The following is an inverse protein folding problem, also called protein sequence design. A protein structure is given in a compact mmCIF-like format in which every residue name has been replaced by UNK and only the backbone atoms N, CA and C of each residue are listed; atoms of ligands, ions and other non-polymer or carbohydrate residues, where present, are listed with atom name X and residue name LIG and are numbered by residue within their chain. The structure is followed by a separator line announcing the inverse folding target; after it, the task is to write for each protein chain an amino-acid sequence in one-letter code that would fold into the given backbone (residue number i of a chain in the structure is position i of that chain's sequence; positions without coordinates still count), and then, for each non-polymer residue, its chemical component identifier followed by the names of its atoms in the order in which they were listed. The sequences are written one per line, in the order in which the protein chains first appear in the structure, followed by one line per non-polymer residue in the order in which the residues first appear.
data_IF_107093912040
#
_entry.id   IF_107093912040
#
_cell.length_a   1.000
_cell.length_b   1.000
_cell.length_c   1.000
_cell.angle_alpha   90.00
_cell.angle_beta   90.00
_cell.angle_gamma   90.00
#
_symmetry.space_group_name_H-M   'P 1'
#
loop_
_entity.id
_entity.type
_entity.pdbx_description
1 polymer ?
#
# COMPACT_ATOMS: atom_id res chain seq x y z
N UNK A 1 -0.17 14.54 -6.73
CA UNK A 1 -0.60 15.97 -6.88
C UNK A 1 -2.31 16.39 -7.43
N UNK A 2 -2.59 17.33 -6.60
CA UNK A 2 -4.00 18.05 -6.68
C UNK A 2 -4.52 18.59 -7.96
N UNK A 3 -5.33 18.56 -8.75
CA UNK A 3 -6.07 19.50 -9.31
C UNK A 3 -5.53 20.81 -9.45
N UNK A 4 -6.19 21.10 -8.40
CA UNK A 4 -5.91 22.86 -8.29
C UNK A 4 -4.52 23.02 -8.00
N UNK A 5 -3.57 22.52 -7.45
CA UNK A 5 -2.24 22.54 -7.73
C UNK A 5 -1.91 23.00 -9.17
N UNK A 6 -2.32 21.40 -9.70
CA UNK A 6 -2.20 21.93 -11.55
C UNK A 6 -2.63 23.20 -12.24
N UNK A 7 -3.93 23.60 -11.80
CA UNK A 7 -4.38 24.73 -12.26
C UNK A 7 -3.80 25.97 -12.16
N UNK A 8 -3.01 26.14 -10.62
CA UNK A 8 -2.34 27.24 -9.83
C UNK A 8 -0.67 27.12 -11.12
N UNK A 9 -0.56 26.13 -11.99
CA UNK A 9 0.69 26.05 -12.39
C UNK A 9 0.51 26.33 -14.07
N UNK A 10 -0.71 26.29 -14.69
CA UNK A 10 -1.20 26.69 -15.56
C UNK A 10 -1.33 28.08 -15.63
N UNK A 11 -1.88 28.56 -14.72
CA UNK A 11 -2.25 29.80 -14.86
C UNK A 11 -0.90 30.62 -14.50
N UNK A 12 0.35 30.21 -13.62
CA UNK A 12 1.53 31.06 -13.79
C UNK A 12 2.32 30.54 -15.16
N UNK A 13 1.90 29.83 -15.87
CA UNK A 13 3.07 29.26 -17.18
C UNK A 13 4.51 28.74 -16.84
N UNK A 14 4.26 28.19 -15.62
CA UNK A 14 5.24 26.97 -15.29
C UNK A 14 5.38 25.69 -16.07
N UNK A 15 6.23 26.08 -16.70
CA UNK A 15 6.58 24.76 -17.59
C UNK A 15 6.92 23.34 -16.49
N UNK A 16 6.16 22.59 -16.20
CA UNK A 16 6.30 21.31 -15.74
C UNK A 16 5.96 20.09 -15.98
N UNK A 17 6.61 19.17 -15.84
CA UNK A 17 6.84 17.68 -16.56
C UNK A 17 7.15 17.27 -14.88
N UNK A 18 6.19 16.05 -14.96
CA UNK A 18 5.87 14.80 -13.94
C UNK A 18 6.42 13.69 -14.90
N UNK A 19 7.81 12.77 -14.01
CA UNK A 19 8.52 12.37 -14.46
C UNK A 19 8.12 11.00 -13.41
N UNK A 20 7.64 9.89 -14.18
CA UNK A 20 7.85 8.66 -13.12
C UNK A 20 8.93 6.94 -13.78
N UNK A 21 9.09 6.68 -12.41
CA UNK A 21 10.41 5.56 -12.95
C UNK A 21 10.45 4.76 -11.44
N UNK A 22 11.31 3.94 -12.04
CA UNK A 22 12.51 2.72 -11.00
C UNK A 22 13.83 3.05 -11.14
N UNK A 23 14.61 2.56 -9.61
CA UNK A 23 15.64 3.29 -9.98
C UNK A 23 16.33 1.83 -11.46
N UNK A 24 15.56 0.68 -11.29
CA UNK A 24 16.10 -0.46 -11.76
C UNK A 24 15.87 -0.07 -13.34
N UNK A 25 14.61 0.89 -13.92
CA UNK A 25 14.28 0.75 -14.95
C UNK A 25 14.49 2.38 -15.44
N UNK A 26 15.04 3.14 -14.44
CA UNK A 26 15.40 4.66 -15.03
C UNK A 26 13.74 5.07 -15.24
N UNK A 27 13.86 6.80 -15.98
CA UNK A 27 12.91 7.11 -16.59
C UNK A 27 11.78 6.81 -17.76
N UNK A 28 10.52 5.88 -17.38
CA UNK A 28 9.90 5.27 -18.41
C UNK A 28 8.70 6.31 -18.66
N UNK A 29 8.29 6.95 -17.79
CA UNK A 29 6.53 7.95 -18.07
C UNK A 29 6.75 8.97 -17.89
N UNK A 30 6.22 10.03 -18.34
CA UNK A 30 5.70 11.39 -17.94
C UNK A 30 4.75 12.21 -18.57
N UNK A 31 4.38 13.20 -18.15
CA UNK A 31 3.30 13.89 -18.05
C UNK A 31 3.42 15.64 -18.57
N UNK A 32 3.26 16.30 -19.63
CA UNK A 32 3.69 17.68 -19.49
C UNK A 32 2.84 18.07 -19.83
N UNK A 33 1.17 18.37 -19.35
CA UNK A 33 0.23 18.53 -19.83
C UNK A 33 -0.66 18.30 -18.03
N UNK A 34 -1.81 19.60 -17.82
CA UNK A 34 -2.34 18.87 -16.54
C UNK A 34 -3.67 17.72 -17.74
N UNK A 35 -4.10 17.18 -16.33
CA UNK A 35 -3.79 16.51 -15.38
C UNK A 35 -2.52 16.18 -15.36
N UNK A 36 -1.19 16.53 -14.40
CA UNK A 36 0.33 15.78 -14.60
C UNK A 36 0.29 14.66 -13.61
N UNK A 37 -0.82 14.10 -13.44
CA UNK A 37 -1.05 12.43 -12.86
C UNK A 37 -1.26 11.62 -14.20
N UNK A 38 -1.70 12.35 -15.30
CA UNK A 38 -2.14 10.80 -16.55
C UNK A 38 -0.64 10.96 -17.30
N UNK A 39 -0.09 10.20 -17.02
CA UNK A 39 1.17 9.71 -17.48
C UNK A 39 0.74 8.79 -18.63
N UNK A 40 2.28 8.86 -19.25
CA UNK A 40 2.40 8.74 -21.18
C UNK A 40 3.76 7.68 -21.27
N UNK A 41 4.22 6.59 -21.61
CA UNK A 41 5.29 6.13 -22.50
C UNK A 41 6.49 7.41 -22.61
N UNK A 42 7.34 7.64 -22.09
CA UNK A 42 8.75 8.05 -22.94
C UNK A 42 8.87 7.88 -24.16
N UNK A 43 9.26 8.85 -24.94
CA UNK A 43 9.82 9.12 -26.14
C UNK A 43 11.10 7.82 -26.12
N UNK A 44 11.33 6.98 -27.01
CA UNK A 44 12.11 6.01 -27.42
C UNK A 44 11.96 4.91 -26.43
N UNK A 45 11.28 5.04 -25.86
CA UNK A 45 10.91 3.64 -24.60
C UNK A 45 10.01 2.66 -25.01
N UNK A 46 9.50 1.33 -25.22
CA UNK A 46 8.70 0.70 -25.82
C UNK A 46 7.92 0.56 -24.94
N UNK A 47 6.53 0.52 -24.79
CA UNK A 47 5.28 0.75 -24.22
C UNK A 47 5.49 -0.70 -23.02
N UNK A 48 4.78 -0.41 -22.15
CA UNK A 48 4.58 -1.48 -21.24
C UNK A 48 4.15 -2.47 -21.38
N UNK A 49 4.58 -3.56 -21.27
CA UNK A 49 3.13 -4.78 -20.68
C UNK A 49 2.03 -4.39 -19.83
N UNK A 50 0.87 -5.01 -20.46
CA UNK A 50 -0.18 -4.32 -19.43
C UNK A 50 -0.68 -5.78 -19.08
N UNK A 51 -0.38 -5.88 -17.73
CA UNK A 51 -1.11 -7.07 -16.72
C UNK A 51 -2.71 -6.66 -16.15
N UNK A 52 -3.75 -6.68 -16.82
CA UNK A 52 -5.03 -6.44 -15.78
C UNK A 52 -5.24 -7.11 -14.84
N UNK A 53 -5.94 -6.48 -13.79
CA UNK A 53 -5.82 -6.90 -12.32
C UNK A 53 -7.31 -6.51 -12.18
N UNK A 54 -8.30 -5.70 -12.83
CA UNK A 54 -9.64 -5.78 -12.74
C UNK A 54 -9.87 -5.40 -14.08
N UNK A 55 -11.35 -5.71 -14.20
CA UNK A 55 -12.15 -5.36 -15.22
C UNK A 55 -12.66 -3.93 -15.18
N UNK A 56 -12.87 -3.96 -16.83
CA UNK A 56 -13.15 -2.66 -17.24
C UNK A 56 -14.78 -1.93 -15.95
N UNK A 57 -14.21 -1.10 -15.94
CA UNK A 57 -15.44 -0.25 -14.92
C UNK A 57 -16.55 0.59 -16.55
N UNK A 58 -17.95 1.08 -15.48
CA UNK A 58 -18.93 1.86 -16.26
C UNK A 58 -18.07 2.84 -17.65
N UNK A 59 -16.49 3.56 -16.50
CA UNK A 59 -15.81 4.77 -17.50
C UNK A 59 -14.78 4.38 -18.67
N UNK A 60 -14.81 2.71 -18.77
CA UNK A 60 -13.81 2.27 -19.77
C UNK A 60 -12.59 2.31 -18.62
N UNK A 61 -12.80 2.69 -17.21
CA UNK A 61 -10.75 2.67 -16.83
C UNK A 61 -10.81 1.58 -15.89
N UNK A 62 -9.38 0.92 -16.25
CA UNK A 62 -9.54 -0.65 -15.23
C UNK A 62 -8.11 -0.23 -14.32
N UNK A 63 -7.72 -1.14 -13.99
CA UNK A 63 -6.51 -0.81 -12.90
C UNK A 63 -5.74 -2.23 -13.66
N UNK A 64 -4.55 -1.89 -13.74
CA UNK A 64 -3.18 -2.61 -14.06
C UNK A 64 -1.85 -2.06 -13.56
N UNK A 65 -1.06 -3.37 -14.06
CA UNK A 65 0.18 -3.49 -13.46
C UNK A 65 0.97 -3.18 -14.78
N UNK A 66 1.86 -2.54 -14.83
CA UNK A 66 2.96 -2.40 -15.91
C UNK A 66 4.52 -2.74 -15.58
N UNK A 67 5.10 -3.63 -16.66
CA UNK A 67 5.50 -4.68 -17.15
C UNK A 67 6.77 -4.48 -17.91
N UNK A 68 7.97 -4.83 -17.57
CA UNK A 68 9.20 -4.25 -18.79
C UNK A 68 9.94 -5.72 -19.10
N UNK A 69 10.07 -5.65 -19.80
CA UNK A 69 11.45 -7.25 -20.49
C UNK A 69 12.59 -6.06 -20.43
N UNK A 70 13.50 -6.94 -20.51
CA UNK A 70 14.85 -6.40 -20.66
C UNK A 70 15.20 -5.45 -22.38
N UNK A 71 14.34 -6.54 -23.02
CA UNK A 71 14.33 -5.99 -24.13
C UNK A 71 13.95 -4.74 -24.70
N UNK A 72 12.60 -4.35 -23.40
CA UNK A 72 12.10 -2.91 -23.58
C UNK A 72 12.52 -1.84 -22.92
N UNK A 73 14.14 -2.27 -21.97
CA UNK A 73 14.60 -0.81 -22.15
C UNK A 73 16.24 -1.19 -21.70
N UNK A 74 16.72 -0.43 -22.40
CA UNK A 74 18.08 -0.87 -22.39
C UNK A 74 18.90 0.00 -21.34
N UNK A 75 18.02 0.48 -20.01
CA UNK A 75 18.50 0.64 -18.80
C UNK A 75 18.05 -0.64 -17.92
N UNK A 76 17.06 -1.00 -17.97
CA UNK A 76 17.42 -2.84 -17.14
C UNK A 76 18.07 -3.51 -17.87
N UNK A 77 18.48 -3.55 -18.89
CA UNK A 77 19.69 -4.60 -19.76
C UNK A 77 20.87 -3.86 -19.14
N UNK A 78 21.27 -2.85 -19.31
CA UNK A 78 22.89 -2.53 -18.73
C UNK A 78 22.62 -3.06 -17.07
N UNK A 79 21.39 -2.54 -16.26
CA UNK A 79 22.04 -3.14 -14.83
C UNK A 79 21.80 -4.55 -14.27
N UNK A 80 20.74 -5.60 -15.19
CA UNK A 80 20.96 -6.82 -15.43
C UNK A 80 22.74 -7.29 -15.94
N UNK A 81 23.46 -6.14 -16.74
CA UNK A 81 24.69 -6.48 -17.00
C UNK A 81 25.62 -6.26 -16.16
N UNK A 82 25.89 -5.23 -15.40
CA UNK A 82 26.62 -4.28 -15.04
C UNK A 82 26.83 -4.18 -13.18
N UNK A 83 25.21 -4.14 -12.75
CA UNK A 83 24.96 -3.96 -11.49
C UNK A 83 25.26 -5.15 -10.25
N UNK A 84 25.78 -4.84 -9.15
CA UNK A 84 25.40 -5.33 -8.10
C UNK A 84 24.84 -6.43 -7.26
N UNK A 85 23.75 -5.26 -8.08
CA UNK A 85 22.23 -5.19 -7.07
C UNK A 85 21.23 -6.58 -7.94
N UNK A 86 20.85 -7.06 -7.06
CA UNK A 86 19.88 -8.07 -7.88
C UNK A 86 18.79 -7.64 -8.13
N UNK A 87 18.27 -7.67 -9.24
CA UNK A 87 17.39 -7.34 -10.09
C UNK A 87 16.43 -8.44 -9.93
N UNK A 88 14.94 -8.52 -9.56
CA UNK A 88 13.84 -9.43 -9.45
C UNK A 88 13.22 -9.41 -10.97
N UNK A 89 13.76 -10.48 -11.47
CA UNK A 89 12.70 -10.82 -12.88
C UNK A 89 11.76 -11.94 -12.42
N UNK A 90 10.31 -11.77 -12.96
CA UNK A 90 9.39 -12.51 -12.81
C UNK A 90 9.06 -12.99 -13.96
N UNK A 91 8.21 -14.65 -14.68
CA UNK A 91 8.21 -14.70 -15.63
C UNK A 91 6.22 -13.85 -15.14
N UNK A 92 6.07 -13.19 -17.07
CA UNK A 92 5.27 -12.33 -16.96
C UNK A 92 3.78 -12.96 -17.22
N UNK A 93 2.98 -12.88 -16.28
CA UNK A 93 1.77 -13.56 -15.99
C UNK A 93 0.71 -13.07 -17.04
N UNK A 94 0.88 -12.58 -17.78
CA UNK A 94 -0.29 -12.10 -19.11
C UNK A 94 -0.66 -13.11 -20.47
N UNK A 95 -1.41 -13.45 -20.93
CA UNK A 95 -1.07 -13.65 -22.22
C UNK A 95 -0.91 -13.24 -23.33
N UNK A 96 -0.50 -14.34 -24.20
CA UNK A 96 -0.26 -13.88 -25.37
C UNK A 96 1.36 -14.23 -25.92
N UNK A 97 2.36 -13.39 -26.92
CA UNK A 97 3.47 -13.37 -27.60
C UNK A 97 4.25 -13.26 -26.08
N UNK A 98 4.28 -12.38 -25.04
CA UNK A 98 5.05 -12.43 -23.89
C UNK A 98 5.00 -12.98 -22.27
N UNK A 99 3.81 -14.44 -22.54
CA UNK A 99 3.47 -15.20 -21.87
C UNK A 99 4.60 -15.90 -21.00
N UNK A 100 4.82 -15.74 -20.34
CA UNK A 100 5.90 -16.38 -19.37
C UNK A 100 7.54 -16.05 -19.77
N UNK A 101 7.72 -14.73 -20.09
CA UNK A 101 8.80 -14.19 -20.38
C UNK A 101 9.50 -13.33 -19.22
N UNK A 102 10.76 -13.20 -18.91
CA UNK A 102 11.01 -12.79 -17.63
C UNK A 102 11.12 -11.14 -17.96
N UNK A 103 10.36 -10.60 -17.01
CA UNK A 103 10.11 -8.92 -16.84
C UNK A 103 10.06 -8.76 -15.32
N UNK A 104 10.44 -7.58 -15.69
CA UNK A 104 10.32 -6.77 -13.79
C UNK A 104 9.56 -6.23 -13.81
N UNK A 105 8.07 -6.63 -12.93
CA UNK A 105 6.82 -6.01 -12.32
C UNK A 105 7.33 -4.59 -11.54
N UNK A 106 6.72 -3.60 -11.94
CA UNK A 106 6.65 -2.43 -10.91
C UNK A 106 6.33 -2.32 -9.42
N UNK A 107 5.47 -3.26 -9.26
CA UNK A 107 5.02 -3.29 -7.94
C UNK A 107 3.93 -2.49 -8.08
N UNK A 108 3.48 -1.29 -8.41
CA UNK A 108 2.69 -0.24 -9.09
C UNK A 108 1.62 -1.21 -9.38
N UNK A 109 0.24 -0.26 -9.07
CA UNK A 109 -0.95 -0.35 -9.49
C UNK A 109 -1.27 0.83 -10.14
N UNK A 110 -1.59 0.98 -11.41
CA UNK A 110 -2.20 2.14 -12.41
C UNK A 110 -3.29 2.03 -12.55
N UNK A 111 -4.35 3.18 -12.81
CA UNK A 111 -5.40 3.25 -13.73
C UNK A 111 -5.62 3.25 -14.98
N UNK A 112 -5.45 2.54 -16.13
CA UNK A 112 -5.90 2.71 -17.46
C UNK A 112 -6.82 3.33 -17.98
N UNK A 113 -6.61 4.76 -18.77
CA UNK A 113 -7.83 5.70 -19.25
C UNK A 113 -7.76 5.83 -20.19
N UNK A 114 -8.34 5.58 -21.33
CA UNK A 114 -8.65 6.10 -22.79
C UNK A 114 -8.80 7.72 -22.58
N UNK A 115 -8.28 8.51 -23.25
CA UNK A 115 -8.40 9.93 -23.43
C UNK A 115 -8.39 10.52 -24.75
N UNK A 116 -9.69 10.82 -25.22
CA UNK A 116 -9.62 11.33 -26.53
C UNK A 116 -9.12 12.79 -26.57
N UNK A 117 -8.33 12.74 -27.73
CA UNK A 117 -7.38 14.48 -27.65
C UNK A 117 -8.58 15.41 -28.50
N UNK A 118 -9.13 16.10 -28.17
CA UNK A 118 -10.63 16.66 -29.29
C UNK A 118 -9.89 17.59 -30.30
N UNK A 119 -8.58 17.61 -30.44
CA UNK A 119 -8.11 18.11 -31.48
C UNK A 119 -7.76 17.12 -32.75
N UNK A 120 -7.94 15.81 -32.27
CA UNK A 120 -7.36 14.72 -33.63
C UNK A 120 -7.90 13.47 -33.61
N UNK A 121 -9.31 13.45 -33.21
CA UNK A 121 -10.12 12.19 -32.87
C UNK A 121 -9.47 10.94 -32.68
N UNK A 122 -8.20 10.91 -32.39
CA UNK A 122 -7.56 9.59 -31.92
C UNK A 122 -7.29 9.63 -30.33
N UNK A 123 -8.01 8.30 -30.30
CA UNK A 123 -7.45 7.90 -28.51
C UNK A 123 -6.26 7.61 -28.43
N UNK A 124 -5.93 8.38 -27.08
CA UNK A 124 -4.78 8.21 -26.59
C UNK A 124 -5.13 7.49 -25.10
N UNK A 125 -4.04 5.74 -24.82
CA UNK A 125 -4.18 5.37 -23.77
C UNK A 125 -3.01 5.88 -22.74
N UNK A 126 -3.53 6.40 -21.75
CA UNK A 126 -2.75 7.58 -20.26
C UNK A 126 -2.97 6.24 -18.57
N UNK A 127 -1.94 6.18 -18.28
CA UNK A 127 -1.64 5.62 -17.02
C UNK A 127 -1.92 6.63 -16.12
N UNK A 128 -2.77 6.18 -14.89
CA UNK A 128 -2.80 7.33 -13.31
C UNK A 128 -1.86 6.65 -12.31
N UNK A 129 -1.05 6.49 -11.95
CA UNK A 129 -0.27 6.28 -10.51
C UNK A 129 -1.14 5.70 -9.81
N UNK A 130 -1.93 5.08 -8.90
CA UNK A 130 -2.92 4.92 -7.95
C UNK A 130 -2.36 4.40 -6.60
N UNK A 131 -1.08 3.51 -6.92
CA UNK A 131 -0.16 3.24 -5.63
C UNK A 131 0.25 2.06 -5.80
N UNK A 132 0.85 1.36 -4.56
CA UNK A 132 1.37 -0.02 -4.72
C UNK A 132 0.66 -1.13 -4.53
N UNK A 133 0.64 -2.15 -5.15
CA UNK A 133 0.25 -3.17 -4.48
C UNK A 133 0.11 -3.76 -2.76
N UNK A 134 1.17 -2.64 -2.39
CA UNK A 134 1.36 -2.13 -0.98
C UNK A 134 0.98 -1.33 -0.39
N UNK A 135 -0.11 -0.44 -0.91
CA UNK A 135 -0.48 0.88 -0.47
C UNK A 135 -2.02 0.57 -0.47
N UNK A 136 -2.78 0.58 -1.60
CA UNK A 136 -4.18 0.42 -1.62
C UNK A 136 -4.89 -0.74 -0.48
N UNK A 137 -5.73 -0.63 0.16
CA UNK A 137 -7.06 -0.69 1.40
C UNK A 137 -8.09 -0.13 0.92
N UNK A 138 -9.07 -0.97 0.24
CA UNK A 138 -10.40 -0.09 0.03
C UNK A 138 -11.60 -1.28 1.04
N UNK A 139 -11.71 -0.50 2.04
CA UNK A 139 -12.76 -0.63 3.01
C UNK A 139 -13.68 -0.89 2.90
N UNK A 140 -14.28 -2.39 3.27
CA UNK A 140 -15.73 -2.93 3.61
C UNK A 140 -16.33 -3.08 1.48
N UNK A 141 -17.25 -4.29 1.71
CA UNK A 141 -17.98 -4.19 0.37
C UNK A 141 -18.84 -3.00 -0.04
N UNK A 142 -19.31 -2.58 -1.22
CA UNK A 142 -19.82 -1.37 -1.43
C UNK A 142 -19.05 -0.32 -1.50
N UNK A 143 -18.11 -0.29 -2.46
CA UNK A 143 -17.33 0.88 -3.52
C UNK A 143 -17.90 2.23 -3.46
N UNK A 144 -17.57 2.88 -1.92
CA UNK A 144 -17.80 4.54 -1.78
C UNK A 144 -16.78 5.32 -0.91
N UNK A 145 -15.62 4.95 -1.19
CA UNK A 145 -14.81 5.91 0.03
C UNK A 145 -13.36 5.35 -0.11
N UNK A 146 -12.57 5.88 -1.23
CA UNK A 146 -11.36 5.53 -0.72
C UNK A 146 -10.52 6.27 0.34
N UNK A 147 -10.34 5.69 1.77
CA UNK A 147 -9.64 5.71 2.65
C UNK A 147 -8.16 5.05 2.39
N UNK A 148 -7.02 5.58 2.30
CA UNK A 148 -6.17 5.77 2.20
C UNK A 148 -5.72 5.16 3.38
N UNK A 149 -4.99 3.82 3.67
CA UNK A 149 -4.51 2.53 4.94
C UNK A 149 -3.58 3.78 5.39
N UNK A 150 -2.98 4.48 5.03
CA UNK A 150 -1.70 4.96 5.24
C UNK A 150 -2.04 6.02 6.21
N UNK A 151 -3.09 6.85 5.58
CA UNK A 151 -3.65 7.78 6.45
C UNK A 151 -4.83 7.05 7.92
N UNK A 152 -4.94 6.08 8.01
CA UNK A 152 -5.68 5.57 8.66
C UNK A 152 -4.28 4.95 9.54
N UNK A 153 -3.54 4.73 8.90
CA UNK A 153 -2.24 3.90 9.98
C UNK A 153 -1.12 5.34 10.22
N UNK A 154 -0.98 6.33 9.97
CA UNK A 154 -0.49 7.90 10.08
C UNK A 154 -1.31 8.50 10.87
N UNK A 155 -2.60 8.43 11.32
CA UNK A 155 -3.67 9.13 12.10
C UNK A 155 -3.49 8.55 13.55
N UNK A 156 -3.80 6.59 13.06
CA UNK A 156 -3.21 5.88 14.88
C UNK A 156 -1.88 6.15 15.32
N UNK A 157 -0.62 6.41 14.30
CA UNK A 157 0.06 6.31 15.43
C UNK A 157 0.85 7.96 15.54
N UNK A 158 0.40 8.79 14.93
CA UNK A 158 0.38 9.94 15.92
C UNK A 158 -0.59 9.82 17.16
N UNK A 159 -2.01 9.34 17.13
CA UNK A 159 -2.64 9.10 18.49
C UNK A 159 -1.96 8.00 19.40
N UNK A 160 -1.25 7.22 18.90
CA UNK A 160 -0.68 6.34 19.72
C UNK A 160 0.48 7.04 20.44
N UNK A 161 1.32 7.75 19.70
CA UNK A 161 2.36 8.76 20.13
C UNK A 161 2.24 9.75 21.21
N UNK A 162 1.13 10.34 21.27
CA UNK A 162 0.49 11.03 21.64
C UNK A 162 0.35 10.58 23.60
N UNK A 163 0.06 9.02 23.21
CA UNK A 163 -0.19 8.64 24.78
C UNK A 163 0.44 7.38 25.37
N UNK A 164 1.26 7.06 24.74
CA UNK A 164 2.15 5.75 24.75
C UNK A 164 3.85 6.00 24.98
N UNK A 165 3.76 6.89 24.04
CA UNK A 165 5.59 7.52 23.54
C UNK A 165 5.59 8.24 24.04
N UNK A 166 5.14 9.10 25.43
CA UNK A 166 5.88 9.97 26.65
C UNK A 166 6.68 9.33 27.33
N UNK A 167 7.63 10.10 27.57
CA UNK A 167 8.70 9.64 28.88
C UNK A 167 7.70 9.61 30.23
N UNK A 168 7.80 8.57 31.40
CA UNK A 168 7.04 8.23 32.11
C UNK A 168 5.61 7.67 31.80
N UNK A 169 5.65 7.41 30.78
CA UNK A 169 4.39 6.23 30.04
C UNK A 169 4.24 4.77 30.31
N UNK A 170 4.75 4.40 29.09
CA UNK A 170 4.81 2.63 29.11
C UNK A 170 6.00 2.44 28.46
N UNK A 171 6.50 1.22 28.98
CA UNK A 171 7.84 0.67 28.00
C UNK A 171 7.99 0.62 26.48
N UNK A 172 6.99 1.27 25.93
CA UNK A 172 6.60 0.61 24.42
C UNK A 172 6.28 1.49 23.76
N UNK A 173 6.99 1.10 22.06
CA UNK A 173 6.81 2.02 21.06
C UNK A 173 6.10 1.03 20.07
N UNK A 174 5.49 1.95 18.87
CA UNK A 174 5.10 1.16 17.80
C UNK A 174 6.45 1.37 17.14
N UNK A 175 6.81 -0.37 16.38
CA UNK A 175 6.98 -0.77 15.72
C UNK A 175 6.94 -0.67 14.08
N UNK A 176 5.37 -1.02 13.93
CA UNK A 176 4.86 -0.90 13.03
C UNK A 176 3.18 -1.34 12.95
N UNK A 177 2.63 -0.86 12.19
CA UNK A 177 1.15 -1.01 12.08
C UNK A 177 0.34 -1.39 10.64
N UNK A 178 -0.38 -1.98 10.42
CA UNK A 178 -0.96 -2.49 9.20
C UNK A 178 -2.71 -2.17 8.78
N UNK A 179 -2.92 -1.73 8.26
CA UNK A 179 -4.72 -1.98 8.30
C UNK A 179 -4.94 -3.09 7.25
N UNK A 180 -5.57 -3.78 7.12
CA UNK A 180 -6.53 -4.42 6.32
C UNK A 180 -8.33 -4.80 5.86
N UNK A 181 -7.91 -4.63 4.81
CA UNK A 181 -9.35 -4.72 4.01
C UNK A 181 -9.73 -4.86 3.03
N UNK A 182 -8.74 -4.68 2.22
CA UNK A 182 -8.67 -5.26 0.61
C UNK A 182 -9.61 -6.78 0.33
N UNK A 183 -10.39 -6.83 -0.17
CA UNK A 183 -11.22 -7.99 -0.54
C UNK A 183 -11.85 -8.68 1.08
N UNK A 184 -12.02 -8.54 1.70
CA UNK A 184 -12.73 -8.35 2.87
C UNK A 184 -14.11 -7.53 3.18
N UNK A 185 -14.61 -8.22 4.24
CA UNK A 185 -15.80 -7.72 4.42
C UNK A 185 -16.08 -6.50 5.58
N UNK A 186 -15.02 -7.17 6.60
CA UNK A 186 -14.47 -5.50 7.36
C UNK A 186 -13.59 -5.36 7.23
N UNK A 187 -13.04 -4.42 8.12
CA UNK A 187 -11.50 -3.70 8.07
C UNK A 187 -10.64 -4.42 9.22
N UNK A 188 -9.65 -5.00 9.29
CA UNK A 188 -9.08 -5.36 10.08
C UNK A 188 -7.66 -5.10 10.53
N UNK A 189 -7.10 -4.66 11.87
CA UNK A 189 -5.70 -4.11 11.99
C UNK A 189 -4.51 -4.79 12.84
N UNK A 190 -3.35 -4.85 12.56
CA UNK A 190 -2.33 -5.26 13.53
C UNK A 190 -1.47 -4.29 14.27
N UNK A 191 -1.24 -3.92 14.99
CA UNK A 191 -0.42 -3.11 15.68
C UNK A 191 1.02 -4.02 16.48
N UNK A 192 2.29 -3.82 15.81
CA UNK A 192 3.31 -4.52 16.47
C UNK A 192 4.13 -3.24 17.32
N UNK A 193 4.29 -3.61 18.57
CA UNK A 193 4.95 -3.10 19.32
C UNK A 193 6.91 -3.23 19.63
N UNK A 194 7.21 -2.36 20.32
CA UNK A 194 8.39 -2.69 20.78
C UNK A 194 8.97 -2.13 21.69
N UNK A 195 9.94 -2.91 22.93
CA UNK A 195 9.96 -2.33 24.18
C UNK A 195 11.65 -0.87 24.10
N UNK A 196 11.24 0.13 24.51
CA UNK A 196 12.07 0.71 24.88
C UNK A 196 12.62 0.76 25.96
N UNK A 197 13.71 -0.25 26.10
CA UNK A 197 14.76 -0.75 27.39
C UNK A 197 14.61 -0.25 28.83
N UNK A 198 14.53 -1.18 29.36
CA UNK A 198 15.26 -1.33 30.85
C UNK A 198 15.17 -2.82 31.09
N UNK A 199 16.40 -4.01 31.18
CA UNK A 199 16.27 -5.20 30.92
C UNK A 199 16.14 -5.73 32.13
N UNK A 200 15.06 -5.30 33.30
CA UNK A 200 14.44 -5.74 34.43
C UNK A 200 12.77 -6.01 34.20
N UNK A 201 12.43 -4.94 33.55
CA UNK A 201 11.22 -4.63 33.97
C UNK A 201 10.38 -6.20 33.48
N UNK A 202 9.08 -6.89 33.58
CA UNK A 202 8.36 -8.16 33.25
C UNK A 202 7.96 -7.28 31.93
N UNK A 203 8.06 -7.53 30.99
CA UNK A 203 7.26 -6.51 30.10
C UNK A 203 5.67 -7.58 29.88
N UNK A 204 5.20 -8.63 30.05
CA UNK A 204 3.94 -8.72 30.43
C UNK A 204 3.16 -7.73 31.55
N UNK A 205 4.02 -6.88 32.16
CA UNK A 205 3.22 -7.17 33.29
C UNK A 205 2.21 -5.20 33.25
N UNK A 206 2.81 -4.73 32.10
CA UNK A 206 2.24 -3.32 31.69
C UNK A 206 2.14 -3.31 30.31
N UNK A 207 1.56 -4.18 29.79
CA UNK A 207 0.65 -3.85 28.03
C UNK A 207 -0.02 -2.98 28.29
N UNK A 208 -0.21 -1.62 27.66
CA UNK A 208 -0.74 -0.75 27.36
C UNK A 208 -1.95 -1.21 26.17
N UNK A 209 -2.74 -1.91 26.07
CA UNK A 209 -3.84 -2.62 25.36
C UNK A 209 -5.31 -1.62 25.53
N UNK A 210 -5.78 -1.49 26.89
CA UNK A 210 -6.42 -0.33 26.69
C UNK A 210 -6.36 1.25 26.00
N UNK A 211 -5.66 1.08 26.25
CA UNK A 211 -4.68 2.74 25.58
C UNK A 211 -4.53 2.62 23.90
N UNK A 212 -4.13 1.76 23.94
CA UNK A 212 -4.14 1.59 21.86
C UNK A 212 -5.48 1.22 21.23
N UNK A 213 -6.57 0.37 22.41
CA UNK A 213 -7.98 0.68 21.93
C UNK A 213 -8.74 1.89 21.75
N UNK A 214 -8.40 2.76 23.01
CA UNK A 214 -9.18 3.75 22.72
C UNK A 214 -8.59 4.51 21.92
N UNK A 215 -6.91 4.58 21.33
CA UNK A 215 -6.34 5.17 20.04
C UNK A 215 -7.04 4.49 18.75
N UNK A 216 -7.57 3.60 18.76
CA UNK A 216 -8.38 2.73 17.56
C UNK A 216 -9.24 3.78 17.46
N UNK A 217 -9.88 3.72 18.29
CA UNK A 217 -11.67 4.12 18.49
C UNK A 217 -11.82 5.37 17.97
N UNK A 218 -10.68 6.35 18.77
CA UNK A 218 -10.87 7.77 18.52
C UNK A 218 -10.06 8.03 16.79
N UNK A 219 -9.12 7.12 16.45
CA UNK A 219 -8.74 6.95 15.23
C UNK A 219 -10.35 6.90 14.17
N UNK A 220 -10.81 5.55 14.90
CA UNK A 220 -12.08 5.79 14.06
C UNK A 220 -13.25 7.41 13.59
N UNK A 221 -13.29 7.33 15.42
CA UNK A 221 -13.82 8.82 14.90
C UNK A 221 -13.62 9.96 14.33
N UNK A 222 -12.44 10.17 14.37
CA UNK A 222 -11.26 10.98 13.48
C UNK A 222 -11.72 11.09 11.91
N UNK A 223 -11.49 10.20 11.62
CA UNK A 223 -11.74 9.70 10.38
C UNK A 223 -13.46 9.74 10.05
N UNK A 224 -14.35 9.64 10.88
CA UNK A 224 -15.69 9.66 10.43
C UNK A 224 -15.84 7.75 9.77
N UNK A 225 -15.42 6.82 10.41
CA UNK A 225 -15.27 5.48 10.48
C UNK A 225 -16.34 4.79 10.67
N UNK A 226 -17.30 4.03 9.95
CA UNK A 226 -18.72 3.86 10.52
C UNK A 226 -18.82 2.06 9.96
N UNK A 227 -19.71 1.32 10.56
CA UNK A 227 -19.92 0.27 9.99
C UNK A 227 -18.62 -0.58 9.54
N UNK A 228 -18.77 -1.47 8.76
CA UNK A 228 -17.74 -2.39 7.93
C UNK A 228 -16.16 -1.73 7.90
N UNK A 229 -16.60 -0.11 7.90
CA UNK A 229 -15.28 0.31 7.65
C UNK A 229 -14.47 1.03 9.15
N UNK A 230 -14.61 0.63 10.13
CA UNK A 230 -14.86 0.72 11.79
C UNK A 230 -13.56 -0.42 11.74
N UNK A 231 -12.70 -0.22 12.63
CA UNK A 231 -11.73 -1.13 12.99
C UNK A 231 -12.44 -1.49 14.24
N UNK A 232 -13.11 -2.87 14.54
CA UNK A 232 -13.45 -3.38 15.51
C UNK A 232 -12.26 -4.02 17.08
N UNK A 233 -11.62 -3.10 18.13
CA UNK A 233 -11.06 -3.16 18.73
C UNK A 233 -10.66 -4.81 19.12
N UNK A 234 -12.18 -5.28 19.66
CA UNK A 234 -12.97 -6.44 20.39
C UNK A 234 -12.57 -7.74 19.27
N UNK A 235 -12.93 -7.31 18.04
CA UNK A 235 -13.02 -8.18 17.21
C UNK A 235 -12.14 -8.50 15.80
N UNK A 236 -11.47 -7.43 15.35
CA UNK A 236 -10.58 -7.15 13.97
C UNK A 236 -8.99 -6.45 14.50
N UNK A 237 -9.37 -6.24 15.72
CA UNK A 237 -7.81 -5.74 16.10
C UNK A 237 -6.84 -6.80 16.47
N UNK A 238 -5.74 -7.06 16.18
CA UNK A 238 -4.45 -7.44 16.84
C UNK A 238 -3.35 -6.98 17.60
N UNK A 239 -2.64 -7.17 18.51
CA UNK A 239 -1.26 -6.69 18.88
C UNK A 239 -0.31 -7.59 19.67
N UNK A 240 0.50 -7.59 19.04
CA UNK A 240 1.63 -7.94 18.87
C UNK A 240 3.35 -7.48 19.33
N UNK A 241 4.39 -8.12 19.53
CA UNK A 241 5.18 -7.45 19.97
C UNK A 241 6.20 -7.62 19.49
N UNK A 242 7.18 -7.10 19.28
CA UNK A 242 8.96 -7.49 18.07
C UNK A 242 9.42 -8.38 18.02
N UNK A 243 9.48 -8.70 19.49
CA UNK A 243 10.41 -9.93 19.56
C UNK A 243 9.70 -11.32 19.68
N UNK A 244 8.44 -11.49 19.46
CA UNK A 244 7.32 -12.39 19.54
C UNK A 244 6.69 -12.96 20.74
N UNK A 245 7.04 -12.58 21.84
CA UNK A 245 6.80 -12.77 23.07
C UNK A 245 5.71 -12.87 23.59
N UNK A 246 4.70 -11.98 23.08
CA UNK A 246 3.16 -11.92 23.11
C UNK A 246 2.24 -11.65 22.15
N UNK A 247 1.49 -11.98 21.68
CA UNK A 247 0.42 -12.01 20.74
C UNK A 247 -1.24 -11.89 21.54
N UNK A 248 -1.90 -10.28 21.10
CA UNK A 248 -3.11 -10.30 21.98
C UNK A 248 -4.20 -9.66 21.09
N UNK A 249 -5.40 -10.02 21.22
CA UNK A 249 -6.39 -10.06 19.94
C UNK A 249 -7.19 -10.96 19.52
N UNK A 250 -8.21 -11.35 19.28
CA UNK A 250 -9.61 -12.41 18.80
C UNK A 250 -9.03 -13.54 17.89
N UNK A 251 -8.60 -14.41 17.52
CA UNK A 251 -8.19 -15.82 16.74
C UNK A 251 -6.45 -15.44 16.95
N UNK A 252 -5.84 -15.23 17.73
CA UNK A 252 -4.55 -15.13 18.26
C UNK A 252 -3.80 -16.35 17.88
N UNK A 253 -4.42 -17.57 18.54
CA UNK A 253 -4.17 -19.10 18.80
C UNK A 253 -3.83 -19.78 17.64
N UNK A 254 -4.92 -19.17 16.25
CA UNK A 254 -4.67 -19.54 15.09
C UNK A 254 -3.04 -19.00 14.41
N UNK A 255 -2.48 -18.07 15.25
CA UNK A 255 -1.36 -17.93 14.47
C UNK A 255 0.22 -19.02 15.06
N UNK A 256 -0.78 -20.32 15.99
CA UNK A 256 0.30 -21.33 16.38
C UNK A 256 1.24 -21.21 16.74
N UNK A 257 1.15 -19.91 17.87
CA UNK A 257 2.74 -19.77 19.11
C UNK A 257 4.01 -19.06 18.44
N UNK A 258 3.94 -19.33 16.97
CA UNK A 258 4.76 -18.78 16.21
C UNK A 258 5.11 -17.07 16.22
N UNK A 259 6.24 -16.56 16.53
CA UNK A 259 6.28 -14.83 17.14
C UNK A 259 5.42 -14.00 15.40
N UNK A 260 4.72 -14.34 14.70
CA UNK A 260 4.51 -13.69 13.49
C UNK A 260 4.51 -11.86 13.52
N UNK A 261 5.63 -11.99 13.00
CA UNK A 261 5.91 -10.45 12.56
C UNK A 261 5.37 -9.64 11.41
N UNK A 262 5.11 -8.50 11.59
CA UNK A 262 5.12 -7.94 10.74
C UNK A 262 6.02 -7.26 9.89
N UNK A 263 6.34 -7.67 8.48
CA UNK A 263 7.34 -7.46 7.74
C UNK A 263 7.60 -6.04 7.38
N UNK A 264 8.13 -5.37 7.63
CA UNK A 264 8.68 -3.95 7.16
C UNK A 264 9.78 -3.80 6.18
N UNK A 265 9.52 -2.38 5.14
CA UNK A 265 11.09 -2.07 4.88
C UNK A 265 11.64 -1.71 5.74
N UNK A 266 13.37 -1.33 5.14
CA UNK A 266 13.98 -0.65 5.74
C UNK A 266 13.87 1.01 6.37
N UNK A 267 12.51 1.55 5.12
CA UNK A 267 12.34 3.04 5.88
C UNK A 267 10.86 2.55 6.94
N UNK A 268 10.76 1.04 7.19
CA UNK A 268 9.73 1.05 8.23
C UNK A 268 7.92 1.44 7.72
N UNK A 269 8.04 0.70 6.25
CA UNK A 269 6.52 0.66 5.51
C UNK A 269 6.04 -0.44 5.24
N UNK A 270 4.76 -0.84 5.77
CA UNK A 270 4.48 -2.22 5.66
C UNK A 270 4.68 -2.70 4.49
N UNK A 271 5.24 -4.00 4.24
CA UNK A 271 5.35 -5.30 3.26
C UNK A 271 4.02 -5.47 3.20
N UNK A 272 2.68 -4.98 2.84
CA UNK A 272 1.57 -5.07 2.73
C UNK A 272 1.27 -6.66 2.45
N UNK A 273 1.45 -7.31 1.21
CA UNK A 273 1.07 -8.47 0.45
C UNK A 273 1.80 -9.49 1.83
N UNK A 274 3.07 -9.61 1.77
CA UNK A 274 3.85 -10.33 2.60
C UNK A 274 3.03 -10.68 3.81
N UNK A 275 2.45 -9.79 4.66
CA UNK A 275 1.96 -9.55 5.49
C UNK A 275 0.52 -10.17 5.25
N UNK A 276 -0.10 -9.74 4.59
CA UNK A 276 -1.25 -10.90 3.85
C UNK A 276 -1.19 -11.94 3.78
N UNK A 277 -0.62 -12.76 3.20
CA UNK A 277 0.18 -13.88 3.49
C UNK A 277 0.56 -14.82 4.89
N UNK A 278 1.82 -13.84 5.62
CA UNK A 278 1.59 -14.29 6.80
C UNK A 278 0.16 -14.56 7.72
N UNK A 279 -0.47 -13.42 7.86
CA UNK A 279 -1.78 -12.99 8.38
C UNK A 279 -2.94 -13.64 7.96
N UNK A 280 -2.35 -14.51 7.10
CA UNK A 280 -4.05 -14.90 6.73
C UNK A 280 -4.65 -15.94 7.86
N UNK A 281 -4.03 -17.06 7.93
CA UNK A 281 -4.65 -18.03 8.71
C UNK A 281 -5.61 -17.16 9.67
N UNK A 282 -5.31 -15.73 10.20
CA UNK A 282 -6.14 -15.33 11.58
C UNK A 282 -7.00 -14.52 10.74
N UNK A 283 -6.66 -13.54 9.97
CA UNK A 283 -7.19 -13.20 8.82
C UNK A 283 -9.01 -14.12 8.21
N UNK A 284 -8.58 -15.08 7.72
CA UNK A 284 -9.66 -15.84 7.44
C UNK A 284 -10.78 -16.14 8.37
N UNK A 285 -10.57 -16.26 9.69
CA UNK A 285 -11.41 -16.76 11.01
C UNK A 285 -11.73 -15.26 11.78
N UNK A 286 -11.57 -14.42 11.95
CA UNK A 286 -12.34 -13.18 12.04
C UNK A 286 -13.84 -13.30 11.73
N UNK A 287 -14.42 -12.74 12.95
CA UNK A 287 -16.14 -12.62 13.36
C UNK A 287 -16.02 -11.19 12.05
N UNK A 288 -17.06 -11.08 11.33
CA UNK A 288 -17.18 -10.42 10.59
C UNK A 288 -18.74 -9.72 10.73
N UNK A 289 -19.66 -10.54 11.67
CA UNK A 289 -21.13 -10.84 11.76
C UNK A 289 -21.66 -9.30 12.77
N UNK A 290 -20.35 -8.03 12.52
CA UNK A 290 -20.81 -7.22 13.50
C UNK A 290 -20.36 -6.11 12.11
N UNK A 291 -20.90 -5.51 11.91
CA UNK A 291 -19.89 -4.32 10.92
C UNK A 291 -19.39 -3.27 11.85
#
# INVERSE_FOLDING_TARGET
MSDTLSQVFEELRIPITNFFGSSELGLVMYARKAPYTQLRPCYGISPPLVYPISEYGPDGSRHVELWFTPEMSSHLTHQLACSQIPIKLEPFPGDGPHKGKLALNFEDIFQELTITNHSNSKSETVYVHVGRHTDEVRLGEGGFGSLNATTYEETLLSEISARIGQPGSYPWTVAGTQLFGNNMACTALVIQLSVNQDPGTDPQSNLPIHELYDSVEKTNDTLGLTGCRRVHTGKRTLIISSDGSFTHGPGSERLGGQGVLLSLTHKRTPKRWENVCKFKPWLDGLDFSVP
#
